data_IF_873413995600
#
_entry.id   IF_873413995600
#
_cell.length_a   1.000
_cell.length_b   1.000
_cell.length_c   1.000
_cell.angle_alpha   90.00
_cell.angle_beta   90.00
_cell.angle_gamma   90.00
#
_symmetry.space_group_name_H-M   'P 1'
#
loop_
_entity.id
_entity.type
_entity.pdbx_description
1 polymer ?
#
# COMPACT_ATOMS: atom_id res chain seq x y z
N UNK A 1 -31.82 -4.76 22.32
CA UNK A 1 -30.05 -5.05 21.65
C UNK A 1 -30.54 -4.59 20.74
N UNK A 2 -30.28 -2.75 20.01
CA UNK A 2 -29.92 -2.15 18.41
C UNK A 2 -28.82 -2.62 17.75
N UNK A 3 -29.07 -3.36 17.31
CA UNK A 3 -28.60 -3.75 15.96
C UNK A 3 -27.52 -2.55 15.29
N UNK A 4 -26.36 -2.19 15.60
CA UNK A 4 -25.30 -1.22 15.34
C UNK A 4 -25.42 -1.93 13.91
N UNK A 5 -25.94 -1.11 12.80
CA UNK A 5 -25.69 -1.51 11.28
C UNK A 5 -24.40 -0.83 11.27
N UNK A 6 -23.03 -1.97 11.72
CA UNK A 6 -21.93 -1.40 11.00
C UNK A 6 -21.47 -0.92 9.64
N UNK A 7 -21.20 0.45 9.80
CA UNK A 7 -21.43 1.15 8.51
C UNK A 7 -20.03 0.64 7.71
N UNK A 8 -19.90 0.77 6.19
CA UNK A 8 -18.43 0.29 5.70
C UNK A 8 -17.22 0.98 5.80
N UNK A 9 -17.71 2.17 6.27
CA UNK A 9 -16.40 3.33 7.16
C UNK A 9 -15.85 2.53 8.19
N UNK A 10 -16.42 1.88 9.00
CA UNK A 10 -15.89 0.87 10.27
C UNK A 10 -15.16 0.05 10.10
N UNK A 11 -14.61 -0.53 8.71
CA UNK A 11 -13.75 -1.35 8.40
C UNK A 11 -12.80 -0.78 7.27
N UNK A 12 -11.24 -1.25 7.18
CA UNK A 12 -10.39 -0.98 6.83
C UNK A 12 -9.69 -1.95 5.98
N UNK A 13 -10.71 -2.30 4.89
CA UNK A 13 -10.45 -4.13 4.27
C UNK A 13 -9.31 -4.37 3.51
N UNK A 14 -8.74 -3.51 2.97
CA UNK A 14 -6.95 -3.02 2.06
C UNK A 14 -6.19 -2.34 2.41
N UNK A 15 -5.19 -2.24 1.72
CA UNK A 15 -4.13 -1.31 1.65
C UNK A 15 -4.71 -0.05 1.58
N UNK A 16 -4.51 0.73 2.41
CA UNK A 16 -4.60 2.45 2.61
C UNK A 16 -6.24 2.57 2.53
N UNK A 17 -6.67 1.64 3.25
CA UNK A 17 -8.16 1.54 3.50
C UNK A 17 -9.28 1.31 2.33
N UNK A 18 -10.73 1.68 3.04
CA UNK A 18 -11.64 1.47 1.85
C UNK A 18 -11.97 2.03 0.74
N UNK A 19 -11.00 2.95 0.44
CA UNK A 19 -10.57 3.77 -0.86
C UNK A 19 -9.46 3.84 -1.68
N UNK A 20 -8.41 2.98 -1.09
CA UNK A 20 -7.21 3.52 -1.15
C UNK A 20 -6.80 4.51 -1.20
N UNK A 21 -6.96 5.64 -0.51
CA UNK A 21 -6.64 6.69 -0.50
C UNK A 21 -5.45 7.27 0.59
N UNK A 22 -5.53 6.49 2.29
CA UNK A 22 -5.42 6.85 3.25
C UNK A 22 -5.60 7.76 4.16
N UNK A 23 -7.36 8.29 3.87
CA UNK A 23 -8.24 8.95 4.39
C UNK A 23 -9.01 8.54 5.32
N UNK A 24 -9.01 8.71 6.70
CA UNK A 24 -9.99 7.95 7.46
C UNK A 24 -11.01 9.22 7.67
N UNK A 25 -11.88 8.63 8.26
CA UNK A 25 -13.63 9.07 8.93
C UNK A 25 -12.81 10.36 10.31
N UNK A 26 -12.91 11.43 10.00
CA UNK A 26 -12.83 12.19 11.77
C UNK A 26 -14.04 11.33 12.54
N UNK A 27 -12.58 11.43 13.73
CA UNK A 27 -13.21 10.65 14.45
C UNK A 27 -12.72 11.12 16.09
N UNK A 28 -13.51 11.57 16.68
CA UNK A 28 -12.62 12.40 18.25
C UNK A 28 -11.86 11.09 19.28
N UNK A 29 -11.99 9.94 18.66
CA UNK A 29 -11.11 8.92 19.60
C UNK A 29 -10.08 8.44 18.95
N UNK A 30 -10.18 9.01 17.48
CA UNK A 30 -8.78 8.77 17.02
C UNK A 30 -7.30 9.47 18.11
N UNK A 31 -6.49 9.03 17.72
CA UNK A 31 -5.50 9.87 18.54
C UNK A 31 -4.31 10.59 18.05
N UNK A 32 -4.19 12.24 18.37
CA UNK A 32 -3.19 12.92 17.68
C UNK A 32 -1.27 12.34 18.59
N UNK A 33 -1.52 12.02 19.64
CA UNK A 33 -0.96 11.96 20.62
C UNK A 33 -0.43 10.26 21.16
N UNK A 34 0.34 10.27 21.19
CA UNK A 34 0.78 8.65 21.73
C UNK A 34 2.30 8.49 21.66
N UNK A 35 2.27 7.34 22.57
CA UNK A 35 4.01 6.88 22.95
C UNK A 35 3.24 4.88 22.80
N UNK A 36 4.74 4.34 23.34
CA UNK A 36 4.81 3.16 23.60
C UNK A 36 3.92 2.89 24.37
N UNK A 37 3.37 3.91 25.57
CA UNK A 37 2.75 3.36 26.81
C UNK A 37 1.43 4.06 26.71
N UNK A 38 1.68 5.61 26.73
CA UNK A 38 0.37 6.63 25.94
C UNK A 38 -0.35 6.24 25.09
N UNK A 39 -1.73 6.00 25.55
CA UNK A 39 -3.34 5.61 24.58
C UNK A 39 -2.84 4.54 23.53
N UNK A 40 -2.03 3.82 23.80
CA UNK A 40 -1.87 2.11 24.01
C UNK A 40 -3.47 1.64 24.39
N UNK A 41 -3.79 0.27 23.41
CA UNK A 41 -5.00 0.01 23.58
C UNK A 41 -4.75 -1.48 24.11
N UNK A 42 -3.31 -2.17 23.14
CA UNK A 42 -3.40 -3.45 23.56
C UNK A 42 -1.89 -3.52 22.47
N UNK A 43 -1.22 -4.34 22.77
CA UNK A 43 0.21 -4.22 21.85
C UNK A 43 -0.20 -6.07 21.41
N UNK A 44 0.31 -6.54 20.38
CA UNK A 44 0.30 -8.18 20.04
C UNK A 44 1.52 -8.24 18.97
N UNK A 45 2.55 -9.09 20.09
CA UNK A 45 4.01 -9.60 18.93
C UNK A 45 3.38 -10.36 18.12
N UNK A 46 4.33 -9.92 16.84
CA UNK A 46 3.70 -10.74 15.66
C UNK A 46 5.69 -11.25 15.33
N UNK A 47 5.42 -12.76 15.53
CA UNK A 47 6.56 -13.67 14.98
C UNK A 47 7.30 -13.19 13.63
N UNK A 48 8.62 -13.18 13.20
CA UNK A 48 8.96 -13.09 11.78
C UNK A 48 9.14 -12.09 11.27
N UNK A 49 9.04 -11.59 10.03
CA UNK A 49 9.46 -10.25 9.49
C UNK A 49 8.03 -10.27 8.41
N UNK A 50 7.69 -9.14 8.33
CA UNK A 50 6.61 -8.86 6.56
C UNK A 50 6.56 -7.55 7.00
N UNK A 51 5.40 -6.91 5.80
CA UNK A 51 5.46 -5.53 5.87
C UNK A 51 3.84 -4.99 5.30
N UNK A 52 3.00 -5.96 5.14
CA UNK A 52 1.72 -6.38 4.85
C UNK A 52 0.85 -5.14 6.26
N UNK A 53 0.44 -3.68 5.52
CA UNK A 53 -0.93 -3.47 6.30
C UNK A 53 -1.47 -4.23 7.24
N UNK A 54 -1.68 -4.00 8.17
CA UNK A 54 -3.04 -4.74 9.00
C UNK A 54 -4.13 -4.31 8.06
N UNK A 55 -5.19 -5.14 8.10
CA UNK A 55 -6.66 -4.69 7.57
C UNK A 55 -7.46 -5.39 8.61
N UNK A 56 -8.77 -4.22 8.78
CA UNK A 56 -9.81 -4.64 9.63
C UNK A 56 -11.30 -5.34 9.12
N UNK A 57 -12.00 -5.95 9.43
CA UNK A 57 -13.25 -6.12 9.01
C UNK A 57 -14.49 -6.69 10.46
N UNK A 58 -14.71 -5.89 10.73
CA UNK A 58 -15.71 -5.86 12.07
C UNK A 58 -14.91 -5.97 13.18
N UNK A 59 -14.73 -6.93 13.88
CA UNK A 59 -14.17 -6.82 15.22
C UNK A 59 -12.32 -8.19 14.85
N UNK A 60 -12.31 -8.06 13.56
CA UNK A 60 -11.07 -8.96 13.25
C UNK A 60 -10.25 -8.07 12.18
N UNK A 61 -8.47 -8.19 12.99
CA UNK A 61 -7.63 -7.37 12.02
C UNK A 61 -6.95 -8.73 11.47
N UNK A 62 -6.31 -8.72 10.11
CA UNK A 62 -5.37 -9.43 9.68
C UNK A 62 -4.51 -8.92 9.17
N UNK A 63 -3.29 -9.98 9.51
CA UNK A 63 -2.07 -9.55 9.04
C UNK A 63 -1.12 -10.55 8.14
N UNK A 64 -0.33 -10.48 8.03
CA UNK A 64 0.36 -11.44 7.12
C UNK A 64 2.08 -11.35 7.51
N UNK A 65 2.89 -12.82 7.91
CA UNK A 65 4.25 -12.48 7.92
C UNK A 65 4.87 -13.60 7.86
N UNK A 66 6.37 -14.10 7.86
CA UNK A 66 7.12 -15.17 7.44
C UNK A 66 7.94 -15.35 8.76
N UNK A 67 8.16 -16.25 8.71
CA UNK A 67 9.04 -16.98 10.04
C UNK A 67 10.48 -17.84 8.86
N UNK A 68 11.37 -17.41 9.39
CA UNK A 68 12.80 -18.32 9.04
C UNK A 68 13.07 -18.93 9.93
N UNK A 69 13.37 -20.25 10.01
CA UNK A 69 13.88 -21.12 11.14
C UNK A 69 15.59 -20.61 11.45
N UNK A 70 16.34 -20.19 10.25
CA UNK A 70 17.62 -19.85 10.54
C UNK A 70 17.61 -18.19 10.20
N UNK A 71 18.64 -17.92 11.04
CA UNK A 71 19.08 -16.35 11.32
C UNK A 71 19.57 -15.66 9.65
N UNK A 72 18.18 -15.14 9.02
CA UNK A 72 18.46 -14.34 7.46
C UNK A 72 19.16 -12.57 7.92
N UNK A 73 19.38 -11.71 7.03
CA UNK A 73 19.69 -10.56 6.99
C UNK A 73 18.60 -9.72 7.71
N UNK A 74 18.75 -9.25 8.31
CA UNK A 74 17.69 -8.29 9.05
C UNK A 74 17.25 -7.16 8.25
N UNK A 75 16.63 -6.57 8.02
CA UNK A 75 15.72 -5.19 6.94
C UNK A 75 16.56 -3.86 8.45
N UNK A 76 17.15 -3.08 7.51
CA UNK A 76 18.01 -1.53 8.18
C UNK A 76 16.96 -0.69 7.44
N UNK A 77 16.61 0.52 8.17
CA UNK A 77 16.83 1.57 7.99
C UNK A 77 17.45 2.57 6.96
N UNK A 78 16.81 3.27 6.45
CA UNK A 78 17.60 4.43 5.49
C UNK A 78 17.28 3.85 3.60
N UNK A 79 18.13 4.14 3.19
CA UNK A 79 17.72 4.03 1.50
C UNK A 79 18.64 2.86 1.01
N UNK A 80 18.63 1.96 0.58
CA UNK A 80 19.60 0.80 0.18
C UNK A 80 19.89 1.23 -1.83
N UNK A 81 20.98 1.58 -1.74
CA UNK A 81 21.40 1.97 -3.11
C UNK A 81 22.63 0.76 -3.58
N UNK A 82 21.44 0.17 -4.14
CA UNK A 82 22.63 -1.11 -4.50
C UNK A 82 21.44 -1.97 -5.14
N UNK A 83 22.33 -3.47 -5.86
CA UNK A 83 21.58 -4.33 -5.98
C UNK A 83 20.96 -5.56 -4.44
N UNK A 84 19.50 -6.29 -5.05
CA UNK A 84 19.48 -7.38 -3.48
C UNK A 84 20.31 -7.88 -3.23
N UNK A 85 20.29 -8.85 -2.29
CA UNK A 85 20.80 -10.03 -1.56
C UNK A 85 20.64 -10.90 -2.89
N UNK A 86 21.88 -11.61 -3.58
CA UNK A 86 21.82 -12.34 -4.79
C UNK A 86 21.75 -14.15 -4.47
N UNK A 87 21.67 -14.38 -3.11
CA UNK A 87 21.32 -15.55 -2.40
C UNK A 87 20.31 -15.23 -1.35
N UNK A 88 19.39 -16.22 -2.19
CA UNK A 88 17.61 -16.64 -1.47
C UNK A 88 18.25 -16.86 0.08
N UNK A 89 17.23 -16.79 0.67
CA UNK A 89 17.43 -16.79 2.14
C UNK A 89 17.20 -18.08 2.38
N UNK A 90 18.46 -18.49 3.72
CA UNK A 90 18.45 -19.85 4.38
C UNK A 90 17.53 -20.53 5.29
N UNK A 91 16.96 -21.93 4.89
CA UNK A 91 16.46 -22.54 6.07
C UNK A 91 15.12 -22.20 5.38
N UNK A 92 13.80 -23.17 6.03
CA UNK A 92 12.11 -23.42 5.82
C UNK A 92 11.99 -21.98 6.74
N UNK A 93 11.15 -21.64 5.68
CA UNK A 93 10.58 -20.30 5.81
C UNK A 93 9.07 -21.20 6.16
N UNK A 94 8.09 -19.91 6.97
CA UNK A 94 6.96 -20.17 7.23
C UNK A 94 5.88 -19.34 6.92
N UNK A 95 5.10 -19.28 5.39
CA UNK A 95 4.61 -18.09 5.58
C UNK A 95 2.88 -18.07 6.45
N UNK A 96 2.66 -16.91 7.09
CA UNK A 96 1.87 -17.11 7.86
C UNK A 96 0.58 -15.74 7.93
N UNK A 97 -0.68 -16.78 8.15
CA UNK A 97 -1.56 -15.28 8.13
C UNK A 97 -2.34 -15.67 9.50
N UNK A 98 -2.49 -14.21 10.42
CA UNK A 98 -2.78 -14.02 11.91
C UNK A 98 -4.22 -13.51 11.81
N UNK A 99 -4.86 -13.65 12.57
CA UNK A 99 -6.61 -12.98 13.13
C UNK A 99 -6.19 -12.58 14.58
N UNK A 100 -6.32 -11.48 14.58
CA UNK A 100 -6.73 -11.02 15.91
C UNK A 100 -8.48 -9.78 16.45
N UNK A 101 -8.09 -10.06 17.80
CA UNK A 101 -9.51 -9.29 18.08
C UNK A 101 -9.38 -7.75 18.38
N UNK A 102 -10.10 -7.19 17.44
CA UNK A 102 -9.52 -5.90 17.56
C UNK A 102 -9.67 -5.10 18.59
N UNK A 103 -10.56 -5.52 19.83
CA UNK A 103 -10.61 -4.77 21.06
C UNK A 103 -9.87 -5.10 21.99
N UNK A 104 -9.30 -6.68 21.49
CA UNK A 104 -8.17 -7.20 22.85
C UNK A 104 -6.75 -7.00 22.55
N UNK A 105 -6.81 -7.46 21.06
CA UNK A 105 -5.28 -7.86 20.59
C UNK A 105 -5.18 -9.40 20.77
N UNK A 106 -5.88 -10.17 21.11
CA UNK A 106 -6.06 -11.51 21.37
C UNK A 106 -5.77 -12.32 20.25
N UNK A 107 -5.15 -13.58 19.62
CA UNK A 107 -5.08 -13.95 18.66
C UNK A 107 -5.86 -14.69 18.62
N UNK A 108 -6.99 -14.83 17.90
CA UNK A 108 -8.28 -15.87 17.42
C UNK A 108 -7.72 -16.90 16.20
N UNK A 109 -6.73 -16.50 15.51
CA UNK A 109 -6.16 -18.01 15.05
C UNK A 109 -5.04 -17.53 14.47
N UNK A 110 -4.33 -18.63 14.17
CA UNK A 110 -2.93 -18.24 12.70
C UNK A 110 -3.20 -19.51 12.12
N UNK A 111 -2.74 -19.38 11.09
CA UNK A 111 -2.65 -20.35 9.84
C UNK A 111 -1.41 -20.13 8.76
N UNK A 112 -0.92 -21.31 8.46
CA UNK A 112 0.24 -22.02 7.57
C UNK A 112 -0.12 -21.85 6.34
N UNK A 113 -0.35 -20.86 5.24
CA UNK A 113 -0.29 -20.60 4.18
C UNK A 113 0.81 -21.73 3.58
N UNK A 114 1.84 -21.71 3.69
CA UNK A 114 2.68 -22.09 3.05
C UNK A 114 4.22 -22.39 3.68
N UNK A 115 4.43 -23.74 3.35
CA UNK A 115 6.30 -24.18 4.05
C UNK A 115 6.81 -24.19 3.23
N UNK A 116 8.18 -23.85 3.50
CA UNK A 116 9.24 -24.18 2.01
C UNK A 116 10.49 -23.15 2.25
N UNK A 117 11.43 -23.57 1.33
CA UNK A 117 12.38 -22.67 1.35
C UNK A 117 12.37 -21.38 0.35
N UNK A 118 13.23 -20.67 0.06
CA UNK A 118 12.95 -19.79 -0.70
C UNK A 118 14.00 -19.94 -1.74
N UNK A 119 13.53 -19.88 -3.14
CA UNK A 119 14.74 -20.27 -3.58
C UNK A 119 15.30 -19.04 -4.55
N UNK A 120 14.69 -18.06 -4.84
CA UNK A 120 15.03 -16.60 -5.31
C UNK A 120 15.16 -15.70 -4.16
N UNK A 121 16.42 -14.95 -4.41
CA UNK A 121 16.77 -13.47 -4.06
C UNK A 121 15.86 -12.86 -3.81
N UNK A 122 16.29 -11.80 -2.96
CA UNK A 122 15.25 -10.96 -2.40
C UNK A 122 16.41 -9.35 -2.11
N UNK A 123 15.47 -8.34 -1.94
CA UNK A 123 15.96 -7.23 -1.54
C UNK A 123 15.72 -7.02 -0.15
N UNK A 124 16.78 -6.77 0.64
CA UNK A 124 16.69 -6.70 2.19
C UNK A 124 15.91 -6.39 2.81
N UNK A 125 14.92 -5.11 2.40
CA UNK A 125 13.21 -4.21 2.49
C UNK A 125 12.38 -5.81 2.33
N UNK A 126 12.45 -6.35 1.59
CA UNK A 126 11.40 -7.33 1.69
C UNK A 126 11.45 -8.65 2.14
N UNK A 127 9.99 -8.81 2.60
CA UNK A 127 9.85 -9.89 3.55
C UNK A 127 9.15 -11.19 3.12
N UNK A 128 9.25 -11.65 1.36
CA UNK A 128 8.41 -12.67 1.20
C UNK A 128 6.58 -12.75 1.98
N UNK A 129 6.79 -11.44 2.62
CA UNK A 129 5.17 -11.57 3.06
C UNK A 129 5.23 -9.72 3.00
N UNK A 130 5.51 -9.44 1.65
CA UNK A 130 5.26 -7.42 1.47
C UNK A 130 4.09 -7.34 1.35
N UNK A 131 2.88 -7.95 0.89
CA UNK A 131 1.59 -7.45 0.43
C UNK A 131 0.62 -7.72 1.47
N UNK A 132 -0.07 -6.65 1.34
CA UNK A 132 -1.59 -6.21 2.10
C UNK A 132 -2.31 -7.73 2.17
N UNK A 133 -2.77 -8.17 2.38
CA UNK A 133 -4.32 -8.96 2.10
C UNK A 133 -5.51 -8.17 2.06
N UNK A 134 -6.56 -8.21 1.47
CA UNK A 134 -7.46 -7.63 0.94
C UNK A 134 -9.02 -8.87 1.82
N UNK A 135 -10.40 -8.03 1.81
CA UNK A 135 -11.53 -8.80 2.10
C UNK A 135 -12.45 -8.39 1.64
N UNK A 136 -13.85 -8.89 0.58
CA UNK A 136 -14.51 -8.70 0.29
C UNK A 136 -15.75 -8.25 1.37
N UNK A 137 -15.70 -8.79 2.70
CA UNK A 137 -16.02 -8.77 3.61
C UNK A 137 -17.15 -10.13 4.05
N UNK A 138 -16.93 -10.87 3.57
CA UNK A 138 -17.29 -12.58 3.43
C UNK A 138 -16.21 -13.30 3.40
N UNK A 139 -14.78 -13.11 3.08
CA UNK A 139 -13.42 -13.97 3.11
C UNK A 139 -12.14 -13.15 2.85
N UNK A 140 -10.85 -13.52 3.07
CA UNK A 140 -10.04 -12.74 3.37
C UNK A 140 -8.84 -13.89 2.14
N UNK A 141 -8.43 -12.69 1.69
CA UNK A 141 -7.58 -12.91 0.48
C UNK A 141 -5.86 -12.75 0.99
N UNK A 142 -5.09 -13.61 0.88
CA UNK A 142 -3.89 -12.98 1.16
C UNK A 142 -2.53 -13.72 -0.17
N UNK A 143 -2.31 -12.97 -0.54
CA UNK A 143 -1.05 -12.87 -1.55
C UNK A 143 -0.05 -13.06 -0.68
N UNK A 144 1.00 -14.10 -1.14
CA UNK A 144 2.74 -14.13 -1.25
C UNK A 144 2.64 -14.05 -2.60
N UNK A 145 3.45 -12.99 -3.36
CA UNK A 145 3.32 -12.72 -4.50
C UNK A 145 4.09 -13.99 -5.71
N UNK A 146 5.25 -14.55 -4.34
CA UNK A 146 6.00 -15.59 -5.51
C UNK A 146 5.70 -16.92 -4.81
N UNK A 147 4.47 -17.28 -4.26
CA UNK A 147 4.14 -18.50 -3.81
C UNK A 147 2.80 -18.65 -3.87
N UNK A 148 1.94 -17.99 -3.76
CA UNK A 148 0.73 -18.26 -4.08
C UNK A 148 -0.40 -17.30 -3.58
N UNK A 149 -1.53 -17.17 -3.67
CA UNK A 149 -3.16 -16.65 -3.51
C UNK A 149 -3.62 -17.35 -2.75
N UNK A 150 -3.97 -17.31 -1.32
CA UNK A 150 -4.59 -18.43 -0.58
C UNK A 150 -6.20 -16.93 -0.31
N UNK A 151 -7.13 -18.26 -0.09
CA UNK A 151 -8.48 -17.52 0.32
C UNK A 151 -8.71 -18.74 1.74
N UNK A 152 -9.77 -17.58 2.66
CA UNK A 152 -9.63 -17.95 3.71
C UNK A 152 -11.46 -17.19 3.95
N UNK A 153 -12.20 -18.25 4.67
CA UNK A 153 -13.48 -17.58 5.33
C UNK A 153 -12.32 -16.55 6.64
N UNK A 154 -13.30 -15.85 7.83
CA UNK A 154 -12.92 -15.28 8.61
C UNK A 154 -12.70 -16.31 10.19
N UNK A 155 -13.14 -17.27 9.89
CA UNK A 155 -12.86 -18.37 11.01
C UNK A 155 -11.07 -19.27 10.78
N UNK A 156 -10.53 -19.12 9.41
CA UNK A 156 -9.64 -19.73 8.88
C UNK A 156 -9.62 -20.58 8.58
N UNK A 157 -10.86 -21.08 8.17
CA UNK A 157 -10.73 -22.27 7.13
C UNK A 157 -10.03 -21.95 5.91
N UNK A 158 -9.62 -22.52 5.73
CA UNK A 158 -9.05 -22.43 3.82
C UNK A 158 -9.94 -22.86 2.89
N UNK A 159 -10.60 -22.19 2.04
CA UNK A 159 -11.82 -22.04 0.88
C UNK A 159 -11.19 -22.95 -0.42
N UNK A 160 -9.59 -22.13 -0.57
CA UNK A 160 -9.32 -22.38 -2.34
C UNK A 160 -7.70 -21.88 -1.66
N UNK A 161 -6.59 -22.13 -2.81
CA UNK A 161 -5.42 -21.56 -3.15
C UNK A 161 -5.06 -21.74 -4.79
N UNK A 162 -4.20 -20.87 -5.02
CA UNK A 162 -3.91 -20.81 -6.12
C UNK A 162 -1.85 -20.56 -6.20
N UNK A 163 -1.60 -22.07 -6.32
CA UNK A 163 -0.03 -21.79 -6.17
C UNK A 163 0.73 -20.73 -7.65
N UNK A 164 1.74 -19.39 -7.21
CA UNK A 164 2.05 -18.80 -7.77
C UNK A 164 3.24 -19.09 -8.24
N UNK A 165 3.98 -19.72 -9.29
CA UNK A 165 5.40 -20.01 -9.70
C UNK A 165 6.14 -18.84 -9.34
N UNK A 166 7.30 -19.20 -8.37
CA UNK A 166 8.25 -17.99 -8.59
C UNK A 166 9.02 -17.29 -9.72
N UNK A 167 9.66 -16.10 -9.81
CA UNK A 167 9.36 -15.38 -10.95
C UNK A 167 10.70 -14.58 -10.96
N UNK A 168 11.85 -14.49 -11.47
CA UNK A 168 13.16 -13.23 -11.06
C UNK A 168 12.50 -12.11 -11.55
N UNK A 169 12.84 -11.44 -10.09
CA UNK A 169 12.12 -10.01 -10.68
C UNK A 169 13.13 -8.83 -10.72
N UNK A 170 12.72 -7.50 -11.10
CA UNK A 170 14.10 -7.02 -11.38
C UNK A 170 14.80 -6.26 -10.03
N UNK A 171 16.16 -6.42 -10.29
CA UNK A 171 17.49 -6.70 -9.06
C UNK A 171 17.08 -7.85 -8.20
N UNK A 172 16.50 -8.62 -8.49
CA UNK A 172 15.81 -9.88 -7.90
C UNK A 172 15.10 -8.54 -6.10
N UNK A 173 14.62 -7.84 -6.20
CA UNK A 173 13.74 -7.30 -5.17
C UNK A 173 12.63 -7.70 -4.78
N UNK A 174 12.13 -8.92 -5.19
CA UNK A 174 10.56 -9.43 -5.34
C UNK A 174 9.47 -8.96 -6.03
N UNK A 175 8.53 -9.57 -5.07
CA UNK A 175 7.14 -9.37 -5.43
C UNK A 175 6.74 -8.36 -4.03
N UNK A 176 5.41 -7.68 -4.25
CA UNK A 176 4.70 -6.77 -3.69
C UNK A 176 3.30 -5.99 -3.81
N UNK A 177 2.72 -6.24 -5.12
CA UNK A 177 1.70 -5.42 -5.18
C UNK A 177 0.42 -6.31 -4.63
N UNK A 178 -0.08 -5.71 -3.95
CA UNK A 178 -1.40 -6.17 -3.35
C UNK A 178 -2.75 -7.08 -3.87
N UNK A 179 -3.48 -7.86 -3.50
CA UNK A 179 -4.58 -8.04 -4.36
C UNK A 179 -5.77 -6.81 -3.83
N UNK A 180 -6.52 -6.77 -5.04
CA UNK A 180 -7.75 -6.04 -4.90
C UNK A 180 -8.95 -7.07 -5.20
N UNK A 181 -10.31 -6.52 -4.49
CA UNK A 181 -11.12 -7.57 -5.06
C UNK A 181 -12.63 -6.55 -4.98
N UNK A 182 -13.25 -6.98 -5.67
CA UNK A 182 -14.50 -6.23 -6.55
C UNK A 182 -14.94 -7.09 -7.21
N UNK A 183 -16.59 -6.79 -6.66
CA UNK A 183 -17.87 -7.78 -7.29
C UNK A 183 -17.52 -9.19 -7.53
N UNK A 184 -17.43 -10.30 -6.69
CA UNK A 184 -16.73 -11.33 -6.73
C UNK A 184 -15.58 -11.67 -7.89
N UNK A 185 -14.22 -10.47 -7.55
CA UNK A 185 -13.10 -10.94 -8.85
C UNK A 185 -11.63 -10.86 -7.68
N UNK A 186 -11.49 -11.14 -7.63
CA UNK A 186 -10.00 -11.00 -6.86
C UNK A 186 -8.60 -10.86 -7.87
N UNK A 187 -8.51 -9.52 -8.11
CA UNK A 187 -7.41 -9.46 -9.07
C UNK A 187 -5.92 -9.32 -8.34
N UNK A 188 -5.07 -9.49 -9.25
CA UNK A 188 -3.49 -9.48 -9.05
C UNK A 188 -2.68 -8.50 -10.31
N UNK A 189 -1.44 -8.23 -9.64
CA UNK A 189 -0.52 -7.86 -10.42
C UNK A 189 0.63 -8.25 -9.97
N UNK A 190 1.41 -9.19 -11.42
CA UNK A 190 2.37 -9.89 -10.96
C UNK A 190 3.78 -9.52 -12.01
N UNK A 191 4.59 -8.23 -11.83
CA UNK A 191 5.37 -8.05 -12.83
C UNK A 191 6.83 -8.82 -12.24
N UNK A 192 7.23 -8.96 -13.45
CA UNK A 192 8.29 -9.56 -12.95
C UNK A 192 9.67 -9.77 -14.71
N UNK A 193 10.53 -10.62 -14.33
CA UNK A 193 11.20 -10.50 -15.75
C UNK A 193 11.10 -11.34 -16.58
N UNK A 194 10.36 -12.50 -16.64
CA UNK A 194 10.24 -13.80 -17.59
C UNK A 194 8.59 -13.42 -18.18
N UNK A 195 7.58 -13.35 -17.25
CA UNK A 195 6.30 -13.09 -17.64
C UNK A 195 5.41 -12.45 -16.90
N UNK A 196 5.25 -11.29 -16.63
CA UNK A 196 4.29 -9.98 -16.10
C UNK A 196 3.09 -10.24 -16.94
N UNK A 197 2.59 -9.95 -15.49
CA UNK A 197 0.85 -10.44 -15.75
C UNK A 197 -0.16 -9.28 -15.03
N UNK A 198 -1.81 -9.02 -14.93
CA UNK A 198 -2.51 -8.90 -14.52
C UNK A 198 -3.73 -10.51 -14.50
N UNK A 199 -4.11 -10.83 -13.45
CA UNK A 199 -5.13 -12.09 -13.03
C UNK A 199 -6.29 -11.57 -12.66
N UNK A 200 -7.33 -11.76 -12.72
CA UNK A 200 -8.16 -12.18 -12.24
C UNK A 200 -9.18 -13.57 -11.88
N UNK A 201 -9.20 -13.75 -10.52
CA UNK A 201 -10.06 -15.05 -9.86
C UNK A 201 -11.65 -14.48 -9.21
N UNK A 202 -12.41 -16.42 -9.65
CA UNK A 202 -13.76 -15.85 -8.72
C UNK A 202 -13.53 -16.05 -7.61
N UNK A 203 -13.82 -14.90 -6.58
CA UNK A 203 -13.79 -15.05 -5.05
C UNK A 203 -13.89 -16.02 -4.68
N UNK A 204 -15.33 -16.64 -4.89
CA UNK A 204 -15.88 -17.97 -4.59
C UNK A 204 -14.84 -19.46 -4.73
N UNK A 205 -14.40 -19.42 -5.70
CA UNK A 205 -13.68 -20.82 -6.24
C UNK A 205 -12.35 -20.51 -6.72
N UNK A 206 -11.86 -19.71 -6.34
CA UNK A 206 -10.57 -19.05 -6.77
C UNK A 206 -10.26 -19.70 -8.95
N UNK A 207 -11.04 -20.21 -9.28
CA UNK A 207 -10.97 -20.24 -11.14
C UNK A 207 -10.63 -18.90 -11.53
N UNK A 208 -9.10 -18.93 -12.04
CA UNK A 208 -8.94 -17.86 -13.07
C UNK A 208 -10.14 -17.53 -14.09
N UNK A 209 -10.51 -16.34 -14.04
CA UNK A 209 -11.16 -15.64 -14.70
C UNK A 209 -11.34 -14.89 -16.00
N UNK A 210 -9.77 -14.31 -16.18
CA UNK A 210 -9.37 -13.63 -17.30
C UNK A 210 -7.70 -13.93 -16.82
N UNK A 211 -6.16 -13.46 -18.13
CA UNK A 211 -5.27 -13.28 -17.48
C UNK A 211 -5.16 -11.71 -18.78
N UNK A 212 -4.41 -11.16 -18.55
CA UNK A 212 -3.62 -10.14 -19.39
C UNK A 212 -2.19 -9.85 -19.30
N UNK A 213 -1.34 -10.03 -20.71
CA UNK A 213 -0.01 -10.36 -20.28
C UNK A 213 0.40 -8.72 -20.18
N UNK A 214 1.22 -8.80 -20.02
CA UNK A 214 2.32 -6.84 -19.59
C UNK A 214 3.34 -7.17 -19.90
N UNK A 215 3.81 -5.84 -20.32
CA UNK A 215 5.14 -5.55 -20.59
C UNK A 215 6.23 -5.24 -19.42
N UNK A 216 5.88 -4.79 -18.44
CA UNK A 216 6.10 -4.40 -17.34
C UNK A 216 6.58 -5.34 -16.67
N UNK A 217 8.24 -4.45 -16.19
CA UNK A 217 9.35 -5.54 -15.65
C UNK A 217 9.83 -4.91 -14.14
N UNK A 218 8.89 -3.75 -13.61
CA UNK A 218 10.32 -3.22 -12.55
C UNK A 218 9.02 -2.43 -12.08
N UNK A 219 7.66 -3.22 -11.41
CA UNK A 219 6.45 -2.18 -10.49
C UNK A 219 6.40 -2.92 -8.92
N UNK A 220 6.10 -2.04 -7.90
CA UNK A 220 5.84 -2.90 -7.13
C UNK A 220 4.52 -2.18 -6.56
N UNK A 221 3.52 -1.21 -7.54
CA UNK A 221 2.28 -0.77 -6.76
C UNK A 221 1.23 -1.50 -7.04
N UNK A 222 0.51 -1.79 -6.13
CA UNK A 222 -1.02 -1.96 -5.62
C UNK A 222 -2.00 -1.68 -6.75
N UNK A 223 -2.87 -2.43 -7.88
CA UNK A 223 -3.58 -2.24 -8.99
C UNK A 223 -4.85 -1.23 -8.14
N UNK A 224 -5.26 -0.74 -8.86
CA UNK A 224 -6.12 0.63 -8.02
C UNK A 224 -7.33 0.03 -8.99
N UNK A 225 -8.36 0.16 -8.11
CA UNK A 225 -10.21 -0.02 -8.89
C UNK A 225 -10.26 1.72 -8.83
N UNK A 226 -10.65 1.98 -9.79
CA UNK A 226 -11.05 3.48 -10.51
C UNK A 226 -12.43 3.17 -10.21
N UNK A 227 -13.40 3.44 -9.49
CA UNK A 227 -14.81 3.96 -9.65
C UNK A 227 -14.53 5.56 -10.14
N UNK A 228 -15.17 5.99 -11.58
CA UNK A 228 -15.39 7.02 -11.78
C UNK A 228 -17.20 7.40 -12.30
N UNK A 229 -17.08 8.53 -12.95
CA UNK A 229 -18.70 9.18 -13.11
C UNK A 229 -19.14 7.98 -14.51
N UNK A 230 -17.88 7.70 -15.36
CA UNK A 230 -18.28 6.70 -16.69
C UNK A 230 -18.44 5.65 -16.31
N UNK A 231 -17.27 4.82 -15.78
CA UNK A 231 -17.65 3.96 -15.60
C UNK A 231 -16.26 2.95 -14.29
N UNK A 232 -16.37 1.86 -14.07
CA UNK A 232 -15.37 1.42 -12.88
C UNK A 232 -13.86 0.86 -14.14
N UNK A 233 -12.64 0.98 -13.34
CA UNK A 233 -11.60 0.80 -14.14
C UNK A 233 -11.05 -0.07 -13.05
N UNK A 234 -10.05 -0.93 -13.97
CA UNK A 234 -8.92 -1.52 -13.14
C UNK A 234 -7.55 -0.81 -13.99
N UNK A 235 -6.86 0.64 -12.62
CA UNK A 235 -5.44 1.37 -13.21
C UNK A 235 -4.22 0.54 -12.49
N UNK A 236 -3.31 0.29 -13.37
CA UNK A 236 -1.86 -0.03 -13.45
C UNK A 236 -0.73 0.95 -13.35
N UNK A 237 0.27 0.82 -13.03
CA UNK A 237 1.51 1.56 -13.15
C UNK A 237 2.26 0.67 -14.27
N UNK A 238 2.96 1.01 -14.25
CA UNK A 238 4.22 0.55 -15.36
C UNK A 238 5.35 1.46 -15.73
N UNK A 239 6.95 1.02 -15.69
CA UNK A 239 7.94 1.58 -16.27
C UNK A 239 7.65 2.18 -17.65
N UNK A 240 7.68 1.07 -18.29
CA UNK A 240 7.06 1.60 -19.97
C UNK A 240 5.59 2.20 -20.03
N UNK A 241 4.55 1.95 -19.81
CA UNK A 241 2.99 2.32 -20.11
C UNK A 241 1.98 2.22 -18.65
N UNK A 242 1.85 3.09 -17.96
CA UNK A 242 0.10 2.93 -17.31
C UNK A 242 -0.54 2.88 -18.34
N UNK A 243 -1.79 1.50 -17.29
CA UNK A 243 -2.68 1.31 -18.26
C UNK A 243 -3.78 1.09 -17.20
N UNK A 244 -5.01 1.01 -17.99
CA UNK A 244 -6.23 0.83 -17.62
C UNK A 244 -7.13 -0.06 -18.37
N UNK A 245 -7.93 -0.87 -17.30
CA UNK A 245 -8.61 -2.13 -17.98
C UNK A 245 -9.82 -2.19 -17.38
N UNK A 246 -10.77 -2.88 -18.23
CA UNK A 246 -12.43 -3.08 -17.65
C UNK A 246 -12.02 -4.43 -16.58
N UNK A 247 -13.06 -4.70 -16.28
CA UNK A 247 -13.58 -5.64 -14.95
C UNK A 247 -13.19 -6.79 -15.92
N UNK A 248 -13.22 -7.01 -17.17
CA UNK A 248 -12.93 -8.36 -18.07
C UNK A 248 -11.44 -8.28 -18.09
N UNK A 249 -10.22 -7.24 -17.76
CA UNK A 249 -8.91 -7.58 -17.88
C UNK A 249 -8.47 -6.85 -19.53
N UNK A 250 -9.43 -5.94 -20.50
CA UNK A 250 -9.57 -5.66 -21.65
C UNK A 250 -9.09 -4.49 -21.48
N UNK A 251 -8.09 -4.05 -22.19
CA UNK A 251 -7.23 -2.71 -22.12
C UNK A 251 -8.34 -1.51 -22.57
N UNK A 252 -8.51 -0.53 -21.70
CA UNK A 252 -9.19 0.52 -22.45
C UNK A 252 -8.31 1.80 -22.58
N UNK A 253 -7.51 2.42 -21.91
CA UNK A 253 -6.15 3.37 -22.32
C UNK A 253 -5.24 3.06 -21.64
N UNK A 254 -3.75 3.93 -22.28
CA UNK A 254 -2.40 3.43 -21.73
C UNK A 254 -2.39 4.90 -22.02
N UNK A 255 -0.56 5.32 -21.18
CA UNK A 255 0.00 6.56 -21.76
C UNK A 255 1.20 5.68 -21.55
N UNK A 256 2.59 6.39 -22.34
CA UNK A 256 3.91 6.59 -21.30
C UNK A 256 4.06 7.96 -20.54
N UNK A 257 3.85 7.28 -19.73
CA UNK A 257 4.18 8.94 -18.65
C UNK A 257 5.98 8.59 -18.11
N UNK A 258 6.83 8.28 -19.09
CA UNK A 258 8.10 8.16 -19.07
C UNK A 258 8.42 7.81 -17.46
N UNK A 259 7.78 7.11 -16.52
CA UNK A 259 8.05 6.44 -15.01
C UNK A 259 9.45 6.52 -15.30
N UNK A 260 9.77 6.69 -13.50
CA UNK A 260 11.13 6.20 -13.01
C UNK A 260 11.07 4.73 -13.27
N UNK A 261 12.65 4.68 -13.02
CA UNK A 261 13.55 3.20 -13.22
C UNK A 261 12.46 2.18 -12.41
N UNK A 262 12.26 3.01 -11.12
CA UNK A 262 11.36 2.29 -10.27
C UNK A 262 9.96 2.81 -10.02
N UNK A 263 9.05 2.02 -9.95
CA UNK A 263 7.62 2.65 -9.78
C UNK A 263 7.05 1.73 -9.03
N UNK A 264 6.93 2.47 -7.76
CA UNK A 264 6.53 1.71 -6.14
C UNK A 264 4.70 2.77 -5.96
N UNK A 265 4.65 3.82 -6.00
CA UNK A 265 3.64 4.14 -5.02
C UNK A 265 2.58 3.51 -5.99
N UNK A 266 1.53 3.31 -5.62
CA UNK A 266 0.12 3.01 -5.70
C UNK A 266 -0.03 3.89 -6.27
N UNK A 267 -1.24 3.70 -7.31
CA UNK A 267 -2.38 4.72 -8.32
C UNK A 267 -3.54 4.98 -6.85
N UNK A 268 -4.39 6.21 -6.66
CA UNK A 268 -5.01 6.46 -5.82
C UNK A 268 -6.24 7.63 -6.42
N UNK A 269 -7.33 7.86 -6.18
CA UNK A 269 -8.11 8.82 -6.70
C UNK A 269 -8.72 9.84 -5.92
N UNK A 270 -9.23 10.93 -6.04
CA UNK A 270 -9.37 12.05 -5.13
C UNK A 270 -10.17 13.20 -6.09
N UNK A 271 -10.82 13.51 -5.72
CA UNK A 271 -11.89 14.94 -6.26
C UNK A 271 -12.44 14.60 -8.05
N UNK A 272 -12.77 13.15 -8.33
CA UNK A 272 -12.73 12.39 -9.01
C UNK A 272 -11.35 12.35 -10.64
N UNK A 273 -9.89 13.04 -9.87
CA UNK A 273 -8.89 12.46 -10.50
C UNK A 273 -8.76 11.39 -10.12
N UNK A 274 -7.87 10.57 -11.12
CA UNK A 274 -6.86 9.73 -10.93
C UNK A 274 -5.82 10.52 -10.57
N UNK A 275 -4.72 9.45 -9.86
CA UNK A 275 -3.29 10.12 -9.63
C UNK A 275 -2.34 9.14 -9.53
N UNK A 276 -1.09 8.87 -10.19
CA UNK A 276 -0.19 8.25 -10.58
C UNK A 276 1.17 9.01 -10.52
N UNK A 277 1.84 8.20 -10.11
CA UNK A 277 3.23 8.54 -9.87
C UNK A 277 4.51 7.75 -9.63
N UNK A 278 5.62 8.29 -9.78
CA UNK A 278 7.10 8.01 -9.99
C UNK A 278 7.65 8.01 -9.44
N UNK A 279 9.53 8.48 -8.71
CA UNK A 279 10.12 8.97 -8.50
C UNK A 279 11.19 8.51 -7.65
N UNK A 280 11.85 7.48 -8.36
CA UNK A 280 12.84 7.05 -7.67
C UNK A 280 13.94 8.27 -7.68
N UNK A 281 14.95 7.96 -6.75
CA UNK A 281 16.22 9.66 -6.00
C UNK A 281 16.84 9.27 -7.04
N UNK A 282 17.74 8.60 -8.06
CA UNK A 282 18.85 8.59 -8.96
C UNK A 282 17.68 9.39 -9.95
N UNK A 283 16.64 9.69 -10.26
CA UNK A 283 16.06 9.84 -11.36
C UNK A 283 15.83 11.08 -11.69
N UNK A 284 16.08 12.00 -12.65
CA UNK A 284 15.76 13.28 -13.27
C UNK A 284 14.20 13.51 -13.02
N UNK A 285 13.90 12.58 -14.20
CA UNK A 285 12.08 12.96 -14.07
C UNK A 285 11.68 12.17 -13.03
N UNK A 286 10.53 12.95 -12.43
CA UNK A 286 9.85 11.87 -11.31
C UNK A 286 8.71 12.84 -11.59
N UNK A 287 7.62 11.83 -12.26
CA UNK A 287 5.99 12.64 -12.88
C UNK A 287 5.00 12.18 -11.48
N UNK A 288 4.13 13.37 -11.32
CA UNK A 288 2.95 12.98 -10.91
C UNK A 288 2.52 13.40 -12.50
N UNK A 289 1.15 12.29 -12.62
CA UNK A 289 0.07 12.41 -13.86
C UNK A 289 -1.18 12.93 -13.01
N UNK A 290 -2.61 13.75 -12.74
CA UNK A 290 -3.60 13.77 -12.87
C UNK A 290 -4.35 13.68 -13.87
N UNK A 291 -5.24 12.30 -13.70
CA UNK A 291 -6.06 12.08 -15.14
C UNK A 291 -7.76 12.14 -14.85
N UNK A 292 -8.09 12.44 -15.98
CA UNK A 292 -9.88 12.84 -15.94
C UNK A 292 -10.58 11.52 -15.84
N UNK A 293 -11.72 11.30 -16.12
CA UNK A 293 -12.42 10.06 -16.14
C UNK A 293 -12.69 9.88 -17.65
N UNK A 294 -12.90 8.55 -18.20
CA UNK A 294 -13.63 8.53 -19.87
C UNK A 294 -12.07 8.81 -20.50
N UNK A 295 -11.20 8.00 -20.40
CA UNK A 295 -9.90 8.24 -21.28
C UNK A 295 -10.27 6.90 -21.88
N UNK A 296 -9.85 7.17 -23.47
CA UNK A 296 -9.64 5.64 -24.45
C UNK A 296 -8.60 5.80 -25.58
N UNK A 297 -7.78 4.99 -25.50
CA UNK A 297 -6.84 4.89 -26.91
C UNK A 297 -5.20 5.11 -25.81
N UNK A 298 -4.70 5.60 -26.78
CA UNK A 298 -3.46 5.87 -26.18
C UNK A 298 -3.49 7.92 -25.35
N UNK A 299 -3.03 8.01 -24.45
CA UNK A 299 -3.69 9.32 -23.73
C UNK A 299 -2.28 10.03 -23.81
N UNK A 300 -1.10 9.62 -24.08
CA UNK A 300 0.42 10.35 -24.06
C UNK A 300 -0.05 11.94 -24.37
N UNK A 301 0.70 11.90 -23.29
CA UNK A 301 1.42 14.01 -23.66
C UNK A 301 2.35 13.82 -24.27
N UNK A 302 2.41 14.83 -25.49
CA UNK A 302 3.65 15.11 -26.43
C UNK A 302 5.03 16.04 -25.75
N UNK A 303 5.74 15.98 -25.81
CA UNK A 303 6.94 17.02 -25.23
C UNK A 303 6.73 17.64 -23.95
N UNK A 304 6.22 18.82 -25.03
CA UNK A 304 5.50 20.22 -24.29
C UNK A 304 4.72 20.25 -23.70
N UNK A 305 3.47 19.05 -23.62
CA UNK A 305 2.43 19.04 -22.79
C UNK A 305 2.23 18.96 -21.38
N UNK A 306 1.95 19.78 -20.58
CA UNK A 306 1.38 19.47 -19.17
C UNK A 306 0.52 19.21 -18.98
N UNK A 307 -1.29 19.38 -19.73
CA UNK A 307 -2.44 18.58 -19.93
C UNK A 307 -2.82 18.45 -21.28
N UNK A 308 -3.71 17.57 -21.17
CA UNK A 308 -4.53 17.03 -22.74
C UNK A 308 -5.79 16.70 -21.99
N UNK A 309 -6.85 16.62 -23.08
CA UNK A 309 -8.03 16.12 -23.20
C UNK A 309 -8.47 14.83 -21.20
N UNK A 310 -7.68 14.06 -21.42
CA UNK A 310 -7.66 13.51 -20.31
C UNK A 310 -6.68 13.51 -19.18
N UNK A 311 -5.53 14.23 -19.21
CA UNK A 311 -4.67 14.66 -18.26
C UNK A 311 -4.87 16.05 -17.64
N UNK A 312 -5.17 15.84 -16.74
CA UNK A 312 -5.75 17.45 -16.24
C UNK A 312 -4.16 18.33 -15.88
N UNK A 313 -3.42 17.49 -15.33
CA UNK A 313 -1.97 18.76 -14.70
C UNK A 313 -1.03 17.27 -14.90
N UNK A 314 0.14 17.68 -15.17
CA UNK A 314 1.62 16.61 -14.82
C UNK A 314 2.36 17.78 -14.46
N UNK A 315 3.24 17.20 -13.13
CA UNK A 315 4.61 18.08 -12.87
C UNK A 315 5.64 16.57 -12.99
N UNK A 316 6.75 17.08 -13.68
CA UNK A 316 7.88 15.99 -14.23
C UNK A 316 8.85 15.98 -13.06
N UNK A 317 8.57 16.93 -11.88
CA UNK A 317 9.87 16.56 -10.70
C UNK A 317 9.38 16.17 -9.28
N UNK A 318 8.09 16.31 -8.74
CA UNK A 318 7.58 16.21 -7.78
C UNK A 318 7.36 14.90 -7.02
N UNK A 319 7.66 13.76 -8.04
CA UNK A 319 6.72 12.47 -7.53
C UNK A 319 7.95 11.78 -6.25
N UNK A 320 7.08 11.20 -5.41
CA UNK A 320 8.01 10.18 -4.25
C UNK A 320 8.44 9.00 -4.61
N UNK A 321 9.68 8.77 -4.09
CA UNK A 321 10.01 6.93 -4.45
C UNK A 321 9.66 6.22 -3.94
N UNK A 322 9.32 5.84 -2.65
CA UNK A 322 8.24 4.61 -2.12
C UNK A 322 7.01 5.01 -1.88
N UNK A 323 6.99 6.31 -0.94
CA UNK A 323 5.20 6.55 -0.25
C UNK A 323 4.41 7.12 -1.40
N UNK A 324 3.19 6.43 -1.61
CA UNK A 324 2.31 6.47 -2.25
C UNK A 324 1.75 8.36 -1.41
N UNK A 325 1.71 9.62 -2.70
CA UNK A 325 0.84 10.58 -2.15
C UNK A 325 -0.43 10.33 -1.36
N UNK A 326 -0.83 11.55 -0.42
CA UNK A 326 -2.28 11.57 -0.14
C UNK A 326 -2.92 12.94 -0.77
N UNK A 327 -4.11 12.96 -1.32
CA UNK A 327 -4.66 14.02 -1.17
C UNK A 327 -5.52 14.20 -0.14
N UNK A 328 -5.57 15.74 0.77
CA UNK A 328 -6.79 16.01 2.01
C UNK A 328 -7.20 16.93 1.59
N UNK A 329 -8.57 17.65 2.36
CA UNK A 329 -8.90 18.86 1.92
C UNK A 329 -8.65 19.82 0.48
N UNK A 330 -8.48 18.97 -0.79
CA UNK A 330 -8.28 19.70 -1.77
C UNK A 330 -6.88 20.11 -2.05
N UNK A 331 -5.67 19.28 -1.26
CA UNK A 331 -4.21 19.95 -1.30
C UNK A 331 -3.64 18.15 -1.67
N UNK A 332 -3.03 17.93 -2.63
CA UNK A 332 -1.93 17.04 -2.31
C UNK A 332 -0.60 17.18 -1.67
N UNK A 333 -0.21 16.16 -1.25
CA UNK A 333 1.35 16.07 -0.33
C UNK A 333 1.73 14.97 -0.49
N UNK A 334 3.02 15.51 -1.26
CA UNK A 334 4.00 14.72 -1.29
C UNK A 334 4.54 14.61 -0.62
N UNK A 335 5.03 12.90 0.41
CA UNK A 335 6.24 12.78 1.35
C UNK A 335 7.36 12.61 0.37
N UNK A 336 8.46 12.98 0.22
CA UNK A 336 9.80 12.30 -0.42
C UNK A 336 11.06 11.83 0.79
N UNK A 337 11.05 11.04 0.42
CA UNK A 337 11.66 9.57 1.07
C UNK A 337 12.43 10.48 1.98
N UNK A 338 13.74 11.52 1.74
CA UNK A 338 14.26 11.81 2.59
C UNK A 338 14.24 13.07 3.87
N UNK A 339 12.42 12.75 4.06
CA UNK A 339 11.51 13.79 4.83
C UNK A 339 11.72 15.15 4.34
N UNK A 340 11.13 15.10 3.19
CA UNK A 340 10.42 16.50 2.84
C UNK A 340 9.36 16.22 2.36
N UNK A 341 7.87 17.06 2.76
CA UNK A 341 7.34 17.00 2.12
C UNK A 341 6.79 18.38 1.25
N UNK A 342 6.26 18.30 -0.01
CA UNK A 342 5.65 19.41 -0.48
C UNK A 342 4.06 19.29 -0.63
N UNK A 343 3.77 20.50 -1.07
CA UNK A 343 1.88 20.49 -1.12
C UNK A 343 1.80 21.28 -2.19
N UNK A 344 0.67 20.51 -3.07
CA UNK A 344 0.21 20.97 -4.34
C UNK A 344 -1.12 21.48 -4.43
N UNK A 345 -1.95 22.33 -4.89
CA UNK A 345 -3.51 21.75 -5.16
C UNK A 345 -3.67 20.52 -6.38
N UNK A 346 -4.29 19.71 -5.39
CA UNK A 346 -4.99 18.22 -6.19
C UNK A 346 -5.67 18.70 -7.35
N UNK A 347 -6.62 19.98 -7.86
CA UNK A 347 -7.37 19.82 -9.21
C UNK A 347 -6.03 20.62 -10.05
N UNK A 348 -5.48 21.43 -9.92
CA UNK A 348 -4.73 22.51 -10.91
C UNK A 348 -3.08 21.84 -10.73
N UNK A 349 -2.39 21.26 -9.71
CA UNK A 349 -1.18 20.48 -9.79
C UNK A 349 -0.59 21.78 -9.68
N UNK A 350 -0.66 23.15 -9.03
CA UNK A 350 -0.29 24.40 -8.60
C UNK A 350 0.35 24.21 -7.19
N UNK A 351 1.61 24.80 -7.14
CA UNK A 351 2.18 24.42 -5.83
C UNK A 351 1.54 25.50 -5.05
N UNK A 352 1.28 24.74 -3.73
CA UNK A 352 1.01 25.60 -2.77
C UNK A 352 2.02 25.90 -1.65
N UNK A 353 3.24 25.22 -1.15
CA UNK A 353 4.52 24.75 -0.68
C UNK A 353 5.21 24.13 -1.29
N UNK A 354 6.59 24.68 -1.16
CA UNK A 354 7.64 23.64 -2.22
C UNK A 354 8.08 22.98 -0.67
N UNK A 355 9.71 22.44 -0.90
CA UNK A 355 10.26 21.21 0.46
C UNK A 355 10.13 22.12 2.25
N UNK A 356 9.37 21.49 2.33
CA UNK A 356 9.53 21.18 4.45
C UNK A 356 10.09 19.86 4.46
N UNK A 357 11.45 20.22 5.11
CA UNK A 357 11.95 19.31 5.69
C UNK A 357 11.58 18.38 7.64
N UNK A 358 11.31 17.33 7.22
CA UNK A 358 11.04 17.13 9.13
C UNK A 358 12.33 16.51 9.41
N UNK A 359 12.47 17.07 11.17
CA UNK A 359 13.66 16.95 11.83
C UNK A 359 14.61 15.40 11.00
N UNK A 360 16.29 15.92 11.29
CA UNK A 360 16.98 15.27 10.44
C UNK A 360 17.25 13.89 11.23
N UNK A 361 17.45 12.89 9.56
CA UNK A 361 18.00 11.54 9.79
C UNK A 361 16.30 10.72 9.65
N UNK A 362 15.51 10.85 9.32
CA UNK A 362 14.57 9.96 8.61
C UNK A 362 14.57 9.56 7.66
N UNK A 363 14.29 8.32 7.43
CA UNK A 363 13.93 7.81 5.60
C UNK A 363 12.08 7.10 5.90
N UNK A 364 11.62 7.47 4.68
CA UNK A 364 10.15 7.10 4.90
C UNK A 364 10.38 5.87 3.43
N UNK A 365 9.34 5.10 4.20
CA UNK A 365 8.60 3.93 3.47
C UNK A 365 7.18 3.73 3.36
N UNK A 366 6.77 3.98 4.73
CA UNK A 366 5.00 3.89 4.82
C UNK A 366 4.30 5.60 4.00
N UNK A 367 3.07 4.82 3.31
CA UNK A 367 2.33 5.61 2.62
C UNK A 367 1.55 7.02 4.03
N UNK A 368 1.54 8.01 4.19
CA UNK A 368 1.13 8.88 4.88
C UNK A 368 -0.88 8.49 4.87
N UNK A 369 -0.79 8.91 6.20
CA UNK A 369 -2.56 8.82 6.35
C UNK A 369 -3.17 9.93 6.77
N UNK A 370 -4.44 10.23 6.97
CA UNK A 370 -4.63 11.50 7.39
C UNK A 370 -6.59 11.20 8.39
N UNK A 371 -6.73 12.29 9.13
CA UNK A 371 -8.25 12.25 9.78
C UNK A 371 -8.25 13.82 10.68
N UNK A 372 -9.13 14.04 11.09
CA UNK A 372 -9.24 15.17 11.87
C UNK A 372 -8.28 16.52 11.80
N UNK A 373 -8.17 17.03 10.36
CA UNK A 373 -7.27 17.88 9.60
C UNK A 373 -5.77 17.61 10.19
N UNK A 374 -5.73 16.53 10.22
CA UNK A 374 -4.22 16.48 10.89
C UNK A 374 -3.73 15.02 9.78
N UNK A 375 -2.46 15.37 9.24
CA UNK A 375 -1.56 13.92 8.37
C UNK A 375 -0.58 13.75 9.19
N UNK A 376 -0.68 12.45 8.69
CA UNK A 376 0.74 11.51 9.61
C UNK A 376 1.52 11.21 8.93
N UNK A 377 2.63 11.38 9.11
CA UNK A 377 3.83 10.40 8.27
C UNK A 377 4.56 9.61 9.35
N UNK A 378 4.73 8.31 9.26
CA UNK A 378 5.86 7.51 10.16
C UNK A 378 7.24 7.33 9.12
N UNK A 379 8.05 7.76 9.94
CA UNK A 379 9.35 6.83 9.65
C UNK A 379 9.56 5.79 9.48
N UNK A 380 10.85 5.45 9.20
CA UNK A 380 11.47 4.40 9.51
C UNK A 380 12.03 3.87 10.85
N UNK A 381 12.37 5.26 11.72
CA UNK A 381 12.58 4.73 13.08
C UNK A 381 11.36 4.58 14.15
N UNK A 382 10.35 4.60 13.26
CA UNK A 382 8.92 4.60 14.60
C UNK A 382 8.64 5.47 14.72
N UNK A 383 8.97 6.91 14.18
CA UNK A 383 8.67 8.05 14.49
C UNK A 383 7.85 8.76 13.53
N UNK A 384 6.33 9.24 14.18
CA UNK A 384 5.14 9.73 13.57
C UNK A 384 5.10 11.03 13.31
N UNK A 385 5.41 11.57 12.59
CA UNK A 385 5.41 13.42 12.82
C UNK A 385 4.16 14.17 12.12
N UNK A 386 3.10 14.29 13.07
CA UNK A 386 1.96 14.96 12.60
C UNK A 386 2.27 16.53 12.70
N UNK A 387 1.43 16.71 11.39
CA UNK A 387 1.01 17.96 10.47
C UNK A 387 -0.25 18.23 10.84
N UNK A 388 -0.55 19.86 10.69
CA UNK A 388 -1.93 20.41 10.67
C UNK A 388 -1.98 20.44 8.76
N UNK A 389 -3.16 19.82 8.48
CA UNK A 389 -3.64 20.19 7.15
C UNK A 389 -3.99 21.17 6.55
N UNK A 390 -3.51 21.95 5.82
CA UNK A 390 -3.19 23.62 5.44
C UNK A 390 -2.81 24.33 4.39
N UNK A 391 -2.48 25.37 4.16
CA UNK A 391 -1.24 25.85 2.90
C UNK A 391 0.00 25.97 3.65
N UNK A 392 0.26 26.17 4.75
CA UNK A 392 1.51 26.57 5.59
C UNK A 392 1.74 24.52 5.78
N UNK A 393 3.33 24.54 5.59
CA UNK A 393 3.99 23.47 6.85
C UNK A 393 3.90 23.60 8.35
N UNK A 394 3.11 22.75 9.00
CA UNK A 394 3.03 23.31 10.41
C UNK A 394 3.68 21.53 11.29
N UNK A 395 4.54 21.44 11.50
CA UNK A 395 4.99 20.28 12.24
C UNK A 395 4.45 20.95 13.64
N UNK A 396 3.11 19.84 14.77
CA UNK A 396 2.25 20.31 15.62
C UNK A 396 3.59 19.22 16.60
N UNK A 397 3.75 18.08 16.57
CA UNK A 397 4.68 17.34 17.52
C UNK A 397 4.66 16.14 16.62
N UNK A 398 5.94 15.27 17.75
CA UNK A 398 6.50 13.62 16.91
C UNK A 398 5.56 12.85 18.22
N UNK A 399 5.21 11.57 17.16
CA UNK A 399 4.97 10.65 18.64
C UNK A 399 6.31 9.20 17.95
N UNK A 400 6.89 9.00 18.69
CA UNK A 400 7.49 7.63 18.75
C UNK A 400 7.00 6.12 19.29
N UNK A 401 7.46 4.84 18.43
CA UNK A 401 7.65 3.85 18.84
C UNK A 401 8.89 3.12 18.87
N UNK A 402 9.60 3.99 18.45
CA UNK A 402 11.14 3.59 18.65
C UNK A 402 11.81 1.97 18.31
N UNK A 403 11.07 2.01 16.46
CA UNK A 403 11.28 0.93 16.42
C UNK A 403 10.82 0.43 14.50
N UNK A 404 11.78 0.02 13.88
CA UNK A 404 11.70 -0.22 12.40
C UNK A 404 10.04 -0.26 12.32
N UNK A 405 9.76 0.69 11.02
CA UNK A 405 8.42 0.62 10.84
C UNK A 405 8.35 0.67 8.97
N UNK A 406 7.91 -0.24 8.15
CA UNK A 406 7.83 0.21 6.98
C UNK A 406 6.36 0.06 6.07
N UNK A 407 5.47 -0.77 7.08
CA UNK A 407 3.93 -0.63 6.54
C UNK A 407 2.74 0.87 7.46
N UNK A 408 2.32 0.90 6.27
CA UNK A 408 1.03 2.27 6.62
C UNK A 408 -0.13 1.49 7.71
N UNK A 409 -0.54 2.43 8.44
CA UNK A 409 -1.37 1.88 9.45
C UNK A 409 -2.81 1.73 8.63
N UNK A 410 -3.21 0.90 9.78
CA UNK A 410 -4.74 1.03 9.49
C UNK A 410 -5.74 1.93 10.76
N UNK A 411 -6.90 2.41 10.13
CA UNK A 411 -7.81 3.29 11.19
C UNK A 411 -9.32 2.57 10.96
N UNK A 412 -9.47 1.90 12.35
CA UNK A 412 -11.04 1.71 12.25
C UNK A 412 -11.62 1.98 13.31
N UNK A 413 -12.78 2.43 13.61
CA UNK A 413 -13.61 2.29 14.88
C UNK A 413 -13.11 3.22 16.06
N UNK A 414 -12.25 4.42 15.75
CA UNK A 414 -11.54 4.96 16.67
C UNK A 414 -10.34 4.21 17.01
N UNK A 415 -9.72 3.82 16.34
CA UNK A 415 -8.40 2.83 16.88
C UNK A 415 -7.88 3.01 15.54
N UNK A 416 -6.36 3.40 15.47
CA UNK A 416 -5.68 3.25 14.82
C UNK A 416 -4.53 2.13 15.34
N UNK A 417 -4.44 1.47 14.23
CA UNK A 417 -3.33 0.29 14.07
C UNK A 417 -1.52 0.38 13.18
N UNK A 418 -0.98 0.51 14.13
CA UNK A 418 1.11 0.44 13.40
C UNK A 418 1.72 -0.72 13.96
N UNK A 419 1.48 -1.21 12.58
CA UNK A 419 2.66 -2.51 12.60
C UNK A 419 3.88 -2.01 12.41
N UNK A 420 5.13 -2.33 13.60
CA UNK A 420 6.46 -2.14 13.66
C UNK A 420 6.98 -3.89 12.82
N UNK A 421 7.83 -4.04 13.37
CA UNK A 421 9.04 -4.93 12.34
C UNK A 421 8.52 -5.97 13.65
N UNK A 422 8.45 -5.63 14.51
CA UNK A 422 7.93 -7.10 15.84
C UNK A 422 6.39 -7.02 16.30
N UNK A 423 5.84 -6.09 16.60
CA UNK A 423 4.34 -5.72 17.15
C UNK A 423 3.23 -4.98 16.26
N UNK A 424 1.94 -5.16 16.70
CA UNK A 424 1.22 -4.45 16.15
C UNK A 424 0.48 -3.99 18.04
N UNK A 425 0.57 -2.60 17.55
CA UNK A 425 -0.07 -1.13 18.43
C UNK A 425 -1.22 -1.21 17.84
N UNK A 426 -2.28 -1.64 18.80
CA UNK A 426 -3.31 -0.93 19.10
C UNK A 426 -3.66 0.72 19.61
N UNK A 427 -3.75 1.83 18.81
CA UNK A 427 -3.57 3.11 19.53
C UNK A 427 -5.24 3.75 19.33
N UNK A 428 -5.92 4.20 20.56
CA UNK A 428 -6.86 5.15 20.76
C UNK A 428 -6.99 5.84 22.13
N UNK A 429 -7.47 7.15 21.99
CA UNK A 429 -7.66 7.80 23.27
C UNK A 429 -8.78 7.37 24.04
N UNK A 430 -8.25 7.51 25.49
CA UNK A 430 -9.44 7.00 26.49
C UNK A 430 -10.87 7.39 25.88
N UNK A 431 -11.59 6.95 25.83
CA UNK A 431 -13.17 7.34 26.21
C UNK A 431 -13.25 8.37 26.78
N UNK A 432 -13.65 9.70 27.27
CA UNK A 432 -14.24 10.61 27.94
C UNK A 432 -14.98 10.50 28.55
#
# INVERSE_FOLDING_TARGET
MTAISVSGQDNWPRFRGPQADGVAKDDSRLPIQWSKTDNVRWVAEIPGVGWSCPIVWGDRVFLTTVVGEEENVAPKKGLYLGRGVRTPAKGVHHWLVYCFELKSGKQLWKREAHVGEPEIPRHPKSTYATETPTTDGKRLYALFGDVGLYCYDFDGELLWSHDIPMKKTFLDYGAASSPIVHNGQVIIVYDNQQESYIASFDAKTGKQRWRTEREETSTWATAFLWKNKQRTEIVTCGRGKNRSYDLSGKLLWEFDGRMSNLVIPSPFASNGLLYITSGYIGDSHRPIFAIKPGASGDISLKEDETSNQFIAWYQPKAGPYNPSPIVYKNSYYTLLDRGFLTCHNATTGEEIYGKNRFPSGSSFTASPWAYNGKLFFLSETGETHVVEAGPEFKLLHTNSLDELCLSSPAVSQGKLLIRTVSKLYCISNAQR
#
